data_IF_346095234404
#
_entry.id   IF_346095234404
#
_cell.length_a   1.000
_cell.length_b   1.000
_cell.length_c   1.000
_cell.angle_alpha   90.00
_cell.angle_beta   90.00
_cell.angle_gamma   90.00
#
_symmetry.space_group_name_H-M   'P 1'
#
loop_
_entity.id
_entity.type
_entity.pdbx_description
1 polymer ?
#
# COMPACT_ATOMS: atom_id res chain seq x y z
N UNK A 1 8.18 -12.64 0.20
CA UNK A 1 8.80 -10.87 -0.04
C UNK A 1 8.22 -9.85 1.09
N UNK A 2 8.92 -8.46 0.31
CA UNK A 2 8.54 -7.56 1.09
C UNK A 2 7.36 -6.52 0.53
N UNK A 3 6.43 -6.67 0.89
CA UNK A 3 5.00 -5.88 0.37
C UNK A 3 4.42 -4.68 1.28
N UNK A 4 4.46 -3.44 0.30
CA UNK A 4 4.02 -2.11 1.28
C UNK A 4 2.97 -1.68 0.78
N UNK A 5 1.82 -1.70 1.55
CA UNK A 5 0.16 -1.58 1.39
C UNK A 5 -0.04 -0.72 1.61
N UNK A 6 -0.80 0.19 0.61
CA UNK A 6 -1.04 2.09 1.17
C UNK A 6 -2.49 1.71 1.26
N UNK A 7 -3.26 2.19 2.20
CA UNK A 7 -4.57 2.04 2.80
C UNK A 7 -5.16 0.60 3.63
N UNK A 8 -5.67 1.36 4.70
CA UNK A 8 -6.48 0.05 5.41
C UNK A 8 -7.50 -0.06 5.49
N UNK A 9 -8.39 0.10 4.50
CA UNK A 9 -9.89 0.30 4.80
C UNK A 9 -10.31 -1.51 4.26
N UNK A 10 -11.28 -1.51 3.96
CA UNK A 10 -12.05 -3.55 3.84
C UNK A 10 -11.18 -4.42 2.54
N UNK A 11 -10.29 -3.40 1.72
CA UNK A 11 -9.77 -4.30 0.79
C UNK A 11 -8.26 -4.34 1.18
N UNK A 12 -7.69 -3.22 1.42
CA UNK A 12 -6.04 -3.29 2.06
C UNK A 12 -6.06 -4.32 3.10
N UNK A 13 -7.29 -4.28 4.69
CA UNK A 13 -6.52 -4.88 5.30
C UNK A 13 -7.03 -7.01 5.39
N UNK A 14 -8.00 -6.68 4.09
CA UNK A 14 -8.33 -8.05 4.03
C UNK A 14 -7.05 -8.67 2.75
N UNK A 15 -6.33 -7.89 2.23
CA UNK A 15 -5.28 -7.93 1.28
C UNK A 15 -3.85 -8.47 2.36
N UNK A 16 -3.62 -7.65 3.38
CA UNK A 16 -2.86 -7.55 4.08
C UNK A 16 -2.76 -9.00 4.97
N UNK A 17 -3.82 -8.59 5.61
CA UNK A 17 -4.01 -10.33 6.44
C UNK A 17 -3.51 -11.64 5.72
N UNK A 18 -3.99 -11.41 4.22
CA UNK A 18 -3.99 -12.81 3.47
C UNK A 18 -2.69 -12.68 2.97
N UNK A 19 -1.38 -11.73 2.71
CA UNK A 19 -0.10 -11.73 3.05
C UNK A 19 0.73 -11.99 3.41
N UNK A 20 -0.26 -11.77 4.68
CA UNK A 20 0.75 -11.47 5.94
C UNK A 20 0.60 -13.23 6.53
N UNK A 21 -0.36 -14.17 6.05
CA UNK A 21 -0.55 -15.53 6.70
C UNK A 21 0.07 -16.12 5.83
N UNK A 22 0.22 -15.92 4.51
CA UNK A 22 0.94 -16.53 3.41
C UNK A 22 2.63 -16.53 3.55
N UNK A 23 2.99 -15.71 4.80
CA UNK A 23 4.49 -15.59 5.07
C UNK A 23 5.84 -14.44 4.43
N UNK A 24 4.73 -13.73 3.70
CA UNK A 24 4.99 -12.38 3.47
C UNK A 24 5.11 -11.36 4.87
N UNK A 25 6.65 -10.51 4.38
CA UNK A 25 6.58 -9.54 5.21
C UNK A 25 6.12 -8.00 4.87
N UNK A 26 4.87 -7.96 5.53
CA UNK A 26 3.67 -6.68 4.95
C UNK A 26 4.10 -5.67 5.68
N UNK A 27 4.45 -4.56 5.26
CA UNK A 27 4.03 -3.28 6.23
C UNK A 27 2.58 -2.21 5.86
N UNK A 28 2.21 -1.89 6.37
CA UNK A 28 0.40 -1.33 5.90
C UNK A 28 0.65 -0.10 6.43
N UNK A 29 0.14 1.30 5.58
CA UNK A 29 0.38 2.66 5.73
C UNK A 29 -0.97 2.77 5.84
N UNK A 30 -1.46 4.22 6.88
CA UNK A 30 -3.01 4.77 6.83
C UNK A 30 -2.54 6.26 7.49
N UNK A 31 -3.03 7.04 7.02
CA UNK A 31 -3.38 7.94 7.74
C UNK A 31 -3.96 8.23 9.27
N UNK A 32 -5.07 6.98 8.92
CA UNK A 32 -5.83 7.09 10.31
C UNK A 32 -5.55 5.28 11.13
N UNK A 33 -4.76 6.11 12.50
CA UNK A 33 -4.86 4.47 13.21
C UNK A 33 -5.77 3.98 13.28
N UNK A 34 -7.13 4.27 13.33
CA UNK A 34 -8.45 3.93 13.67
C UNK A 34 -8.50 2.89 12.50
N UNK A 35 -8.23 3.20 11.53
CA UNK A 35 -8.19 1.89 10.18
C UNK A 35 -7.31 0.49 10.58
N UNK A 36 -6.37 0.48 11.05
CA UNK A 36 -5.52 -0.64 11.69
C UNK A 36 -6.55 -1.69 12.23
N UNK A 37 -7.52 -1.55 13.09
CA UNK A 37 -8.57 -2.12 13.25
C UNK A 37 -9.03 -3.49 12.35
N UNK A 38 -9.04 -3.21 11.62
CA UNK A 38 -9.58 -3.79 10.66
C UNK A 38 -8.63 -5.29 10.02
N UNK A 39 -7.42 -5.16 10.81
CA UNK A 39 -6.63 -5.72 10.81
C UNK A 39 -6.62 -7.53 11.38
N UNK A 40 -6.67 -8.54 11.03
CA UNK A 40 -7.20 -9.81 11.85
C UNK A 40 -5.54 -9.54 12.90
N UNK A 41 -5.83 -10.33 14.61
CA UNK A 41 -5.73 -9.90 15.23
C UNK A 41 -4.01 -10.41 15.61
N UNK A 42 -4.29 -11.65 14.60
CA UNK A 42 -3.04 -12.53 14.16
C UNK A 42 -2.28 -11.57 13.04
N UNK A 43 -2.36 -10.90 12.88
CA UNK A 43 -1.28 -9.76 11.93
C UNK A 43 -0.40 -9.23 12.33
N UNK A 44 1.16 -10.07 12.16
CA UNK A 44 2.07 -9.77 12.30
C UNK A 44 3.31 -8.77 11.69
N UNK A 45 2.67 -7.95 10.17
CA UNK A 45 3.37 -7.36 9.90
C UNK A 45 3.45 -6.21 10.78
N UNK A 46 4.03 -4.82 10.04
CA UNK A 46 4.29 -3.50 10.80
C UNK A 46 2.88 -2.62 10.33
N UNK A 47 2.56 -1.85 11.14
CA UNK A 47 1.78 -0.92 10.81
C UNK A 47 2.30 0.42 11.10
N UNK A 48 1.88 1.30 9.46
CA UNK A 48 2.50 2.78 9.42
C UNK A 48 2.01 4.07 9.44
N UNK A 49 1.84 4.65 10.26
CA UNK A 49 0.77 5.87 10.69
C UNK A 49 1.28 6.89 9.67
N UNK A 50 0.91 7.85 8.57
CA UNK A 50 1.27 8.54 7.55
C UNK A 50 0.59 8.36 6.21
N UNK A 51 1.25 9.60 5.20
CA UNK A 51 0.94 9.25 3.99
C UNK A 51 1.67 9.03 3.14
N UNK A 52 0.88 8.02 2.47
CA UNK A 52 1.48 7.13 1.31
C UNK A 52 2.17 7.96 0.05
N UNK A 53 1.66 8.92 -0.42
CA UNK A 53 2.27 10.32 -1.26
C UNK A 53 3.92 10.94 -0.48
N UNK A 54 4.17 10.27 0.84
CA UNK A 54 4.83 11.06 1.57
C UNK A 54 6.70 10.74 1.10
N UNK A 55 7.48 11.01 0.54
CA UNK A 55 8.09 10.16 0.03
C UNK A 55 9.55 9.48 1.47
N UNK A 56 9.05 10.51 2.21
CA UNK A 56 10.23 10.28 3.58
C UNK A 56 9.09 8.85 4.66
N UNK A 57 7.60 8.80 4.57
CA UNK A 57 7.25 8.15 5.23
C UNK A 57 6.88 6.64 4.37
N UNK A 58 7.27 6.69 2.79
CA UNK A 58 7.06 5.49 2.25
C UNK A 58 8.89 5.05 2.79
N UNK A 59 10.23 5.48 2.92
CA UNK A 59 11.49 5.48 2.66
C UNK A 59 10.86 4.56 4.41
N UNK A 60 10.27 5.11 5.35
CA UNK A 60 10.16 4.46 6.82
C UNK A 60 9.61 3.33 6.65
N UNK A 61 8.53 3.46 5.57
CA UNK A 61 7.85 2.03 5.45
C UNK A 61 9.04 0.73 5.28
N UNK A 62 9.93 1.30 4.68
CA UNK A 62 10.74 0.34 3.80
C UNK A 62 10.89 0.02 2.56
N UNK A 63 9.91 0.85 1.40
CA UNK A 63 9.91 1.16 0.20
C UNK A 63 11.37 0.67 -0.46
N UNK A 64 11.89 0.79 0.00
CA UNK A 64 13.32 0.72 -1.33
C UNK A 64 13.68 -0.41 -1.17
N UNK A 65 13.32 -1.50 0.03
CA UNK A 65 13.90 -2.89 0.14
C UNK A 65 12.32 -4.06 -0.50
N UNK A 66 11.25 -3.22 -0.72
CA UNK A 66 10.09 -3.73 -1.08
C UNK A 66 10.07 -4.50 -2.72
N UNK A 67 9.40 -5.61 -2.93
CA UNK A 67 9.45 -6.54 -3.77
C UNK A 67 8.14 -5.93 -4.40
N UNK A 68 6.95 -5.68 -3.79
CA UNK A 68 5.85 -5.20 -4.37
C UNK A 68 5.17 -3.73 -3.97
N UNK A 69 4.41 -3.01 -4.14
CA UNK A 69 3.29 -1.81 -3.36
C UNK A 69 2.40 -1.99 -3.78
N UNK A 70 1.06 -1.51 -3.24
CA UNK A 70 -0.13 -1.77 -3.61
C UNK A 70 -0.88 -0.35 -2.83
N UNK A 71 -0.89 0.41 -3.69
CA UNK A 71 -2.25 1.15 -3.73
C UNK A 71 -3.52 0.87 -3.58
N UNK A 72 -4.72 1.18 -2.09
CA UNK A 72 -5.79 0.51 -1.84
C UNK A 72 -6.85 1.84 -1.26
N UNK A 73 -5.80 3.24 -1.30
CA UNK A 73 -6.80 3.92 -0.82
C UNK A 73 -8.04 4.37 -1.32
N UNK A 74 -9.21 4.93 -0.69
CA UNK A 74 -9.88 5.76 -2.00
C UNK A 74 -10.47 6.33 -2.65
N UNK A 75 -8.81 7.18 -2.50
CA UNK A 75 -8.41 8.59 -3.50
C UNK A 75 -7.87 7.62 -4.77
N UNK A 76 -8.14 7.95 -5.87
CA UNK A 76 -7.67 7.40 -6.99
C UNK A 76 -6.81 8.29 -7.59
N UNK A 77 -6.29 9.74 -7.16
CA UNK A 77 -4.99 10.58 -7.35
C UNK A 77 -3.93 10.21 -6.60
N UNK A 78 -4.27 9.50 -4.88
CA UNK A 78 -3.50 9.34 -4.46
C UNK A 78 -2.67 8.05 -5.07
N UNK A 79 -3.39 7.41 -4.87
CA UNK A 79 -3.27 5.93 -5.04
C UNK A 79 -2.51 6.06 -6.96
N UNK A 80 -2.53 6.66 -7.58
CA UNK A 80 -1.64 7.04 -8.42
C UNK A 80 -0.28 7.66 -8.31
N UNK A 81 -0.35 8.59 -8.06
CA UNK A 81 0.66 9.15 -7.65
C UNK A 81 1.83 8.58 -6.84
N UNK A 82 1.36 7.49 -5.91
CA UNK A 82 1.73 7.03 -4.67
C UNK A 82 2.53 5.60 -5.59
N UNK A 83 1.74 4.95 -6.59
CA UNK A 83 2.13 3.85 -7.47
C UNK A 83 3.18 4.52 -8.41
N UNK A 84 3.18 5.51 -8.99
CA UNK A 84 4.19 6.60 -10.09
C UNK A 84 5.32 6.80 -8.67
N UNK A 85 5.10 6.83 -7.60
CA UNK A 85 6.49 7.16 -6.82
C UNK A 85 7.08 5.97 -6.83
N UNK A 86 6.18 5.21 -6.22
CA UNK A 86 6.80 3.62 -5.88
C UNK A 86 7.53 2.94 -7.19
N UNK A 87 6.98 3.30 -8.76
CA UNK A 87 7.58 2.25 -9.43
C UNK A 87 8.86 3.38 -10.03
N UNK A 88 9.06 4.88 -10.02
CA UNK A 88 9.71 5.45 -10.95
C UNK A 88 10.79 5.86 -10.28
N UNK A 89 10.32 6.24 -8.58
CA UNK A 89 11.36 6.83 -8.36
C UNK A 89 12.45 6.07 -6.95
N UNK A 90 11.70 4.72 -6.13
CA UNK A 90 11.80 3.83 -6.16
C UNK A 90 12.58 2.52 -6.33
N UNK A 91 11.78 2.29 -7.63
CA UNK A 91 12.28 1.52 -8.42
C UNK A 91 11.72 -0.46 -8.18
N UNK A 92 10.40 -0.49 -7.30
CA UNK A 92 9.98 -0.92 -6.89
C UNK A 92 9.23 -1.96 -8.13
N UNK A 93 9.46 -3.83 -7.98
CA UNK A 93 9.38 -4.27 -9.36
C UNK A 93 7.60 -4.33 -9.75
N UNK A 94 6.84 -4.53 -8.43
CA UNK A 94 5.78 -4.92 -8.81
C UNK A 94 4.62 -3.62 -7.87
N UNK A 95 4.32 -3.12 -9.11
CA UNK A 95 3.53 -2.41 -8.78
C UNK A 95 1.82 -2.07 -9.08
N UNK A 96 1.00 -2.62 -7.92
CA UNK A 96 -0.72 -2.65 -8.25
C UNK A 96 -1.59 -1.20 -7.58
N UNK A 97 -2.15 -0.73 -8.05
CA UNK A 97 -2.94 -0.16 -7.64
C UNK A 97 -4.22 -0.05 -8.08
N UNK A 98 -5.52 0.43 -7.40
CA UNK A 98 -6.44 0.21 -7.34
C UNK A 98 -7.19 1.79 -7.93
N UNK A 99 -7.65 1.55 -9.20
CA UNK A 99 -8.10 2.77 -9.66
C UNK A 99 -10.11 3.00 -9.66
N UNK A 100 -10.93 3.29 -8.95
CA UNK A 100 -12.34 3.69 -8.80
C UNK A 100 -13.26 3.97 -10.20
N UNK A 101 -12.12 5.30 -11.01
CA UNK A 101 -12.61 6.10 -12.04
C UNK A 101 -12.43 5.27 -13.22
N UNK A 102 -13.63 4.88 -14.15
CA UNK A 102 -12.82 4.28 -15.49
C UNK A 102 -12.02 4.98 -16.43
N UNK A 103 -12.30 6.45 -16.31
CA UNK A 103 -11.77 7.26 -17.25
C UNK A 103 -9.96 7.22 -17.19
N UNK A 104 -9.97 6.96 -15.73
CA UNK A 104 -8.45 7.45 -15.02
C UNK A 104 -7.65 5.74 -15.40
N UNK A 105 -8.78 5.00 -15.36
CA UNK A 105 -8.10 3.66 -15.73
C UNK A 105 -7.55 3.37 -16.67
N UNK A 106 -8.15 4.32 -17.93
CA UNK A 106 -8.13 4.29 -19.44
C UNK A 106 -6.91 4.93 -19.86
N UNK A 107 -6.31 6.16 -18.94
CA UNK A 107 -5.18 6.58 -19.22
C UNK A 107 -4.37 6.53 -18.27
N UNK A 108 -4.27 6.09 -17.71
CA UNK A 108 -3.04 5.21 -17.06
C UNK A 108 -2.94 3.28 -16.89
N UNK A 109 -3.86 2.89 -17.49
CA UNK A 109 -3.52 1.61 -18.31
C UNK A 109 -2.60 0.81 -17.98
#
# INVERSE_FOLDING_TARGET
>A
MNVVIMGCGRVGSTVAGRLDTEGHQVTIIDLDTQAFRRLPISFLGNRFVGSGVDDRVLIAAGIRDANAFIALTQGDNRNLLAAQMAKHFFGVQTVVTRVYDPLRAELFG
#
